data_IF_229997757666
#
_entry.id   IF_229997757666
#
_cell.length_a   1.000
_cell.length_b   1.000
_cell.length_c   1.000
_cell.angle_alpha   90.00
_cell.angle_beta   90.00
_cell.angle_gamma   90.00
#
_symmetry.space_group_name_H-M   'P 1'
#
loop_
_entity.id
_entity.type
_entity.pdbx_description
1 polymer ?
#
# COMPACT_ATOMS: atom_id res chain seq x y z
N UNK A 1 -28.59 -18.57 -73.02
CA UNK A 1 -27.57 -17.58 -72.20
C UNK A 1 -27.74 -17.59 -70.78
N UNK A 2 -26.91 -18.19 -69.95
CA UNK A 2 -27.00 -17.96 -68.63
C UNK A 2 -25.77 -17.50 -68.31
N UNK A 3 -25.57 -15.91 -67.54
CA UNK A 3 -24.28 -15.44 -67.11
C UNK A 3 -24.15 -15.31 -65.54
N UNK A 4 -24.21 -16.40 -64.73
CA UNK A 4 -22.76 -16.14 -63.72
C UNK A 4 -23.65 -14.56 -62.60
N UNK A 5 -24.17 -14.85 -61.68
CA UNK A 5 -24.37 -13.54 -59.98
C UNK A 5 -22.70 -13.84 -59.81
N UNK A 6 -21.81 -12.74 -60.29
CA UNK A 6 -20.94 -12.50 -59.12
C UNK A 6 -21.08 -12.43 -57.95
N UNK A 7 -20.50 -13.19 -57.02
CA UNK A 7 -20.53 -12.58 -55.80
C UNK A 7 -19.58 -11.60 -55.54
N UNK A 8 -20.34 -10.63 -55.05
CA UNK A 8 -19.21 -9.94 -54.36
C UNK A 8 -18.67 -10.10 -52.98
N UNK A 9 -17.58 -11.05 -53.44
CA UNK A 9 -16.79 -11.07 -51.71
C UNK A 9 -16.31 -9.71 -51.85
N UNK A 10 -16.88 -8.77 -51.13
CA UNK A 10 -16.59 -8.15 -49.62
C UNK A 10 -15.56 -8.78 -49.30
N UNK A 11 -14.21 -8.01 -49.60
CA UNK A 11 -13.23 -8.12 -48.83
C UNK A 11 -13.22 -7.29 -47.82
N UNK A 12 -13.48 -8.05 -46.45
CA UNK A 12 -13.30 -7.03 -45.09
C UNK A 12 -11.71 -7.33 -45.06
N UNK A 13 -11.33 -6.30 -45.79
CA UNK A 13 -10.20 -5.46 -45.14
C UNK A 13 -10.14 -5.25 -43.68
N UNK A 14 -10.04 -6.57 -42.87
CA UNK A 14 -9.53 -6.24 -41.79
C UNK A 14 -8.52 -5.11 -41.45
N UNK A 15 -8.93 -3.34 -41.62
CA UNK A 15 -8.09 -2.78 -40.39
C UNK A 15 -8.62 -3.47 -38.85
N UNK A 16 -7.81 -4.55 -38.62
CA UNK A 16 -6.84 -4.68 -37.84
C UNK A 16 -6.59 -2.83 -36.90
N UNK A 17 -7.55 -2.75 -36.73
CA UNK A 17 -7.37 -1.62 -35.50
C UNK A 17 -5.81 -2.42 -34.58
N UNK A 18 -4.93 -2.01 -34.99
CA UNK A 18 -3.47 -2.27 -33.88
C UNK A 18 -4.44 -1.62 -32.38
N UNK A 19 -5.20 -2.04 -32.04
CA UNK A 19 -5.90 -1.50 -30.51
C UNK A 19 -4.24 -2.53 -29.92
N UNK A 20 -3.55 -1.51 -28.86
CA UNK A 20 -2.67 -1.44 -28.94
C UNK A 20 -2.85 -2.28 -27.30
N UNK A 21 -2.66 -3.47 -27.05
CA UNK A 21 -3.35 -4.24 -25.69
C UNK A 21 -2.45 -3.27 -24.86
N UNK A 22 -3.06 -2.28 -23.95
CA UNK A 22 -3.19 -1.77 -22.53
C UNK A 22 -2.33 -2.97 -21.57
N UNK A 23 -1.36 -2.59 -21.21
CA UNK A 23 -0.53 -3.12 -19.86
C UNK A 23 -1.46 -3.45 -18.70
N UNK A 24 -0.92 -4.92 -18.08
CA UNK A 24 -2.24 -4.88 -16.63
C UNK A 24 -0.96 -5.85 -16.16
N UNK A 25 -1.41 -5.73 -14.43
CA UNK A 25 -0.32 -6.25 -13.56
C UNK A 25 -0.01 -7.71 -13.97
N UNK A 26 1.21 -7.83 -13.60
CA UNK A 26 2.33 -9.05 -14.11
C UNK A 26 2.89 -8.51 -15.12
N UNK A 27 2.73 -7.43 -16.25
CA UNK A 27 3.53 -7.53 -17.17
C UNK A 27 4.50 -6.32 -17.25
N UNK A 28 5.97 -6.63 -18.00
CA UNK A 28 7.07 -6.02 -17.76
C UNK A 28 6.96 -4.97 -18.56
N UNK A 29 7.55 -3.68 -17.85
CA UNK A 29 7.45 -2.20 -18.70
C UNK A 29 8.74 -1.91 -19.10
N UNK A 30 9.69 -2.85 -18.79
CA UNK A 30 11.61 -2.30 -19.43
C UNK A 30 11.40 -2.19 -21.13
N UNK A 31 10.57 -2.09 -22.18
CA UNK A 31 10.22 -1.93 -23.01
C UNK A 31 10.19 -0.17 -23.74
N UNK A 32 9.66 0.31 -22.30
CA UNK A 32 9.64 2.46 -23.00
C UNK A 32 11.06 2.82 -22.74
N UNK A 33 12.13 2.29 -22.70
CA UNK A 33 13.26 3.11 -22.19
C UNK A 33 13.74 3.62 -23.50
N UNK A 34 13.90 3.32 -24.34
CA UNK A 34 14.87 3.68 -25.94
C UNK A 34 13.55 4.68 -26.63
N UNK A 35 14.27 6.02 -26.68
CA UNK A 35 13.68 7.05 -27.24
C UNK A 35 12.66 7.72 -26.52
N UNK A 36 12.64 8.21 -25.19
CA UNK A 36 11.18 8.94 -24.88
C UNK A 36 11.76 10.51 -24.78
N UNK A 37 10.24 11.09 -24.72
CA UNK A 37 10.33 13.03 -24.33
C UNK A 37 9.89 13.07 -23.26
N UNK A 38 9.87 14.00 -22.45
CA UNK A 38 9.88 14.64 -21.07
C UNK A 38 8.59 15.24 -21.27
N UNK A 39 7.21 14.78 -21.23
CA UNK A 39 6.11 15.63 -21.11
C UNK A 39 5.98 16.55 -19.39
N UNK A 40 6.20 15.83 -18.68
CA UNK A 40 5.69 16.31 -17.28
C UNK A 40 7.03 16.15 -16.07
N UNK A 41 7.25 17.34 -15.31
CA UNK A 41 8.28 16.62 -14.30
C UNK A 41 8.02 17.96 -13.64
N UNK A 42 7.90 16.74 -11.94
CA UNK A 42 7.23 17.68 -10.73
C UNK A 42 7.27 17.42 -9.33
N UNK A 43 6.95 17.59 -8.06
CA UNK A 43 6.82 16.87 -7.28
C UNK A 43 5.63 16.29 -6.29
N UNK A 44 5.36 15.10 -5.86
CA UNK A 44 4.24 14.56 -5.43
C UNK A 44 3.69 14.97 -4.86
N UNK A 45 4.92 15.29 -3.55
CA UNK A 45 4.16 16.07 -2.34
C UNK A 45 5.42 16.79 -2.01
N UNK A 46 5.76 17.38 -0.63
CA UNK A 46 6.37 18.18 -0.09
C UNK A 46 7.39 17.11 0.31
N UNK A 47 7.87 15.96 -0.06
CA UNK A 47 8.63 15.27 -0.09
C UNK A 47 9.93 15.38 -0.91
N UNK A 48 11.25 15.29 -0.11
CA UNK A 48 12.95 15.93 -1.33
C UNK A 48 13.05 14.86 -2.36
N UNK A 49 12.73 13.44 -2.21
CA UNK A 49 12.69 12.05 -3.35
C UNK A 49 11.18 12.04 -3.91
N UNK A 50 10.24 12.67 -3.96
CA UNK A 50 9.23 12.49 -4.67
C UNK A 50 9.12 13.35 -6.03
N UNK A 51 10.66 13.70 -6.78
CA UNK A 51 10.48 14.50 -8.54
C UNK A 51 9.83 12.96 -8.76
N UNK A 52 8.41 13.34 -9.41
CA UNK A 52 8.06 12.16 -10.77
C UNK A 52 8.77 13.47 -11.99
N UNK A 53 8.68 12.14 -13.29
CA UNK A 53 8.63 12.96 -14.83
C UNK A 53 7.97 11.15 -15.59
N UNK A 54 7.37 12.20 -16.14
CA UNK A 54 6.24 11.82 -17.64
C UNK A 54 6.88 11.48 -18.48
N UNK A 55 7.49 10.63 -19.05
CA UNK A 55 8.02 10.30 -19.98
C UNK A 55 7.43 9.48 -21.16
N UNK A 56 7.06 10.33 -22.26
CA UNK A 56 6.35 9.79 -23.66
C UNK A 56 7.28 9.36 -24.76
N UNK A 57 6.67 7.91 -25.46
CA UNK A 57 7.80 7.40 -26.58
C UNK A 57 8.09 8.39 -27.12
N UNK A 58 9.12 8.95 -28.31
CA UNK A 58 9.63 9.79 -29.09
C UNK A 58 8.68 9.67 -30.67
N UNK A 59 8.39 8.43 -30.84
CA UNK A 59 7.79 7.78 -32.19
C UNK A 59 6.31 7.55 -31.91
N UNK A 60 5.07 8.48 -32.12
CA UNK A 60 3.93 8.58 -31.73
C UNK A 60 3.75 9.13 -30.86
N UNK A 61 3.27 10.27 -30.63
CA UNK A 61 2.27 11.08 -29.53
C UNK A 61 1.44 10.99 -30.44
N UNK A 62 0.54 10.14 -29.81
CA UNK A 62 -0.97 9.61 -30.12
C UNK A 62 -1.85 9.75 -28.22
N UNK A 63 -3.12 10.03 -28.33
CA UNK A 63 -3.61 10.50 -27.25
C UNK A 63 -3.53 9.07 -26.10
N UNK A 64 -3.38 7.83 -26.78
CA UNK A 64 -3.36 6.66 -26.02
C UNK A 64 -1.99 6.33 -25.89
N UNK A 65 -1.07 7.04 -25.49
CA UNK A 65 0.56 6.23 -25.37
C UNK A 65 0.30 6.25 -24.23
N UNK A 66 1.06 5.02 -23.72
CA UNK A 66 1.63 4.60 -22.23
C UNK A 66 2.65 5.55 -21.84
N UNK A 67 2.62 6.25 -20.70
CA UNK A 67 3.85 6.94 -20.57
C UNK A 67 4.40 6.35 -19.31
N UNK A 68 5.67 6.18 -19.55
CA UNK A 68 6.56 6.21 -18.37
C UNK A 68 6.49 6.77 -17.14
N UNK A 69 6.37 6.16 -16.01
CA UNK A 69 6.67 7.17 -14.87
C UNK A 69 7.84 6.73 -14.48
N UNK A 70 8.67 8.22 -13.71
CA UNK A 70 10.01 7.69 -13.10
C UNK A 70 9.42 8.46 -12.19
N UNK A 71 10.28 7.85 -10.94
CA UNK A 71 10.63 8.70 -9.71
C UNK A 71 11.87 8.87 -9.61
N UNK A 72 12.31 9.93 -9.29
CA UNK A 72 13.73 10.09 -8.39
C UNK A 72 14.84 9.17 -9.29
N UNK A 73 14.55 9.18 -10.67
CA UNK A 73 15.37 8.85 -12.13
C UNK A 73 15.14 7.33 -11.71
N UNK A 74 14.32 6.32 -10.95
CA UNK A 74 14.44 4.94 -11.36
C UNK A 74 12.69 5.20 -11.98
N UNK A 75 13.00 3.94 -12.85
CA UNK A 75 11.50 3.81 -13.44
C UNK A 75 10.35 2.54 -12.72
N UNK A 76 8.82 3.54 -12.46
CA UNK A 76 8.73 3.03 -10.83
C UNK A 76 7.33 2.23 -11.77
N UNK A 77 7.04 2.19 -13.07
CA UNK A 77 5.48 1.75 -13.79
C UNK A 77 5.23 2.95 -14.99
N UNK A 78 4.14 2.68 -15.26
CA UNK A 78 3.13 3.38 -16.28
C UNK A 78 1.94 4.28 -15.81
N UNK A 79 1.77 5.61 -16.51
CA UNK A 79 0.49 5.68 -16.74
C UNK A 79 -0.15 5.38 -18.08
N UNK A 80 -1.41 4.68 -17.95
CA UNK A 80 -2.15 4.95 -19.09
C UNK A 80 -3.66 5.71 -19.17
N UNK A 81 -4.42 6.16 -19.94
CA UNK A 81 -5.28 6.88 -20.16
C UNK A 81 -6.15 6.04 -20.90
N UNK A 82 -7.47 5.84 -19.37
CA UNK A 82 -8.57 4.56 -20.40
C UNK A 82 -9.59 4.86 -19.94
N UNK A 83 -10.98 5.19 -21.31
CA UNK A 83 -11.66 6.45 -21.53
C UNK A 83 -11.92 7.62 -20.85
N UNK A 84 -10.39 8.21 -21.18
CA UNK A 84 -10.23 9.68 -20.78
C UNK A 84 -10.21 9.79 -18.97
N UNK A 85 -9.78 8.57 -18.49
CA UNK A 85 -9.26 8.19 -17.01
C UNK A 85 -8.02 7.94 -16.79
N UNK A 86 -7.15 8.56 -15.87
CA UNK A 86 -5.47 8.44 -15.51
C UNK A 86 -5.99 6.76 -14.81
N UNK A 87 -5.08 5.84 -14.99
CA UNK A 87 -4.60 4.67 -14.58
C UNK A 87 -3.44 4.24 -14.56
N UNK A 88 -2.75 4.74 -13.14
CA UNK A 88 -1.29 4.48 -12.85
C UNK A 88 -1.22 2.81 -12.36
N UNK A 89 0.09 2.07 -13.21
CA UNK A 89 0.27 1.24 -12.59
C UNK A 89 1.47 1.18 -12.24
N UNK A 90 1.49 0.88 -11.15
CA UNK A 90 3.38 0.84 -10.35
C UNK A 90 3.98 -0.98 -10.07
N UNK A 91 5.42 -0.68 -10.23
CA UNK A 91 5.86 -1.49 -9.67
C UNK A 91 6.48 -1.39 -8.00
N UNK A 92 6.21 -2.01 -7.23
CA UNK A 92 6.42 -1.47 -5.72
C UNK A 92 7.72 -2.56 -5.34
N UNK A 93 8.07 -3.44 -6.20
CA UNK A 93 9.41 -4.12 -4.87
C UNK A 93 10.21 -4.04 -6.07
N UNK A 94 10.31 -3.26 -7.36
CA UNK A 94 11.50 -2.68 -7.94
C UNK A 94 12.35 -4.38 -8.72
N UNK A 95 11.55 -5.20 -9.23
CA UNK A 95 11.84 -6.03 -10.17
C UNK A 95 10.99 -5.92 -11.31
N UNK A 96 10.73 -5.26 -11.88
CA UNK A 96 10.22 -4.62 -13.13
C UNK A 96 8.77 -4.86 -13.66
N UNK A 97 8.87 -5.76 -12.87
CA UNK A 97 7.35 -6.22 -12.96
C UNK A 97 6.16 -5.19 -12.43
N UNK A 98 4.76 -4.85 -13.22
CA UNK A 98 4.04 -4.43 -12.68
C UNK A 98 2.79 -4.71 -11.96
N UNK A 99 2.33 -4.35 -10.47
CA UNK A 99 1.89 -4.94 -9.40
C UNK A 99 0.48 -4.48 -8.97
N UNK A 100 0.60 -3.21 -9.14
CA UNK A 100 -0.93 -2.83 -8.62
C UNK A 100 -1.35 -1.52 -9.64
N UNK A 101 -2.81 -1.25 -9.99
CA UNK A 101 -3.08 -0.67 -10.53
C UNK A 101 -3.88 0.54 -9.38
N UNK A 102 -3.31 2.37 -9.70
CA UNK A 102 -3.79 2.92 -8.87
C UNK A 102 -4.32 4.52 -9.68
N UNK A 103 -5.36 4.61 -9.47
CA UNK A 103 -6.15 6.28 -9.43
C UNK A 103 -5.49 6.98 -9.92
N UNK A 104 -4.28 7.33 -8.82
CA UNK A 104 -3.36 8.70 -8.72
C UNK A 104 -1.91 8.08 -8.83
N UNK A 105 -1.01 9.35 -9.04
CA UNK A 105 0.14 8.78 -8.60
C UNK A 105 0.66 8.64 -7.32
N UNK A 106 1.36 7.68 -7.36
CA UNK A 106 2.31 7.05 -5.78
C UNK A 106 3.90 7.09 -5.90
N UNK A 107 4.35 6.88 -4.68
CA UNK A 107 5.50 6.83 -4.62
C UNK A 107 5.53 5.91 -4.30
N UNK A 108 6.55 4.56 -4.72
CA UNK A 108 6.82 3.37 -4.29
C UNK A 108 7.84 3.52 -2.88
N UNK A 109 7.78 2.58 -1.81
CA UNK A 109 8.42 2.76 -0.86
C UNK A 109 10.11 2.48 -0.84
N UNK A 110 10.13 1.65 -1.80
CA UNK A 110 11.76 1.48 -2.16
C UNK A 110 12.34 2.80 -2.53
N UNK A 111 12.13 3.62 -2.99
CA UNK A 111 12.22 4.77 -3.79
C UNK A 111 13.22 5.75 -2.97
N UNK A 112 12.33 5.46 -1.12
CA UNK A 112 12.49 6.35 -0.35
C UNK A 112 13.45 5.19 0.81
N UNK A 113 13.25 4.09 0.46
CA UNK A 113 14.43 2.64 1.29
C UNK A 113 16.06 2.79 0.25
N UNK A 114 15.85 3.18 -1.04
CA UNK A 114 17.23 3.11 -1.19
C UNK A 114 17.55 4.33 -1.81
N UNK A 115 17.06 5.44 -1.61
CA UNK A 115 17.54 6.70 -1.43
C UNK A 115 18.85 7.03 -0.90
N UNK A 116 19.82 7.51 -1.20
CA UNK A 116 21.40 7.84 -0.23
C UNK A 116 20.96 9.92 0.22
N UNK A 117 19.75 10.09 -0.37
CA UNK A 117 19.80 11.40 0.88
C UNK A 117 18.53 11.20 1.92
N UNK A 118 18.34 10.14 1.71
CA UNK A 118 17.71 9.67 3.14
C UNK A 118 18.37 9.17 4.05
N UNK A 119 18.72 9.78 5.24
CA UNK A 119 19.15 9.47 6.50
C UNK A 119 19.03 8.17 7.19
N UNK A 120 19.80 7.30 7.46
CA UNK A 120 19.59 5.70 8.13
C UNK A 120 20.46 5.76 9.19
N UNK A 121 19.55 5.24 9.73
CA UNK A 121 20.59 5.23 11.66
C UNK A 121 19.97 4.11 12.59
N UNK A 122 20.74 3.72 13.20
CA UNK A 122 20.24 2.32 14.31
C UNK A 122 19.28 2.98 15.68
N UNK A 123 19.15 4.52 15.39
CA UNK A 123 18.63 4.98 16.64
C UNK A 123 16.83 4.37 16.17
N UNK A 124 16.51 4.06 17.10
CA UNK A 124 14.92 4.48 16.96
C UNK A 124 13.85 5.23 17.53
N UNK A 125 13.85 6.49 16.36
CA UNK A 125 13.03 7.39 16.44
C UNK A 125 11.94 7.23 16.13
N UNK A 126 11.65 6.43 15.34
CA UNK A 126 10.18 5.49 14.69
C UNK A 126 9.22 5.50 16.11
N UNK A 127 9.87 4.18 17.08
CA UNK A 127 9.00 4.27 18.22
C UNK A 127 8.07 4.78 18.73
N UNK A 128 8.19 6.26 19.30
CA UNK A 128 7.36 7.35 19.58
C UNK A 128 6.05 7.60 18.97
N UNK A 129 6.03 7.06 17.52
CA UNK A 129 5.03 7.55 16.43
C UNK A 129 4.43 5.85 16.75
N UNK A 130 4.88 5.03 16.95
CA UNK A 130 4.65 3.71 16.71
C UNK A 130 3.45 3.42 18.30
N UNK A 131 4.12 4.09 19.33
CA UNK A 131 3.92 4.22 20.46
C UNK A 131 2.15 4.71 20.73
N UNK A 132 2.61 5.80 19.58
CA UNK A 132 0.98 6.77 19.94
C UNK A 132 0.02 6.28 19.42
N UNK A 133 0.69 5.45 18.17
CA UNK A 133 -0.80 5.13 17.45
C UNK A 133 -1.50 3.92 18.38
N UNK A 134 -0.36 3.49 18.89
CA UNK A 134 -1.21 1.92 19.86
C UNK A 134 -1.71 2.13 20.66
N UNK A 135 -1.69 3.68 21.19
CA UNK A 135 -2.09 4.31 22.71
C UNK A 135 -3.50 4.54 22.08
N UNK A 136 -3.87 4.95 21.22
CA UNK A 136 -5.18 5.63 20.31
C UNK A 136 -6.40 4.63 20.08
N UNK A 137 -5.29 3.02 19.16
CA UNK A 137 -6.10 2.33 19.34
C UNK A 137 -6.91 1.42 20.43
N UNK A 138 -6.06 1.36 21.83
CA UNK A 138 -6.40 0.73 23.20
C UNK A 138 -6.80 1.84 23.46
N UNK A 139 -7.22 2.96 23.37
CA UNK A 139 -8.35 4.14 23.75
C UNK A 139 -9.68 3.67 24.17
N UNK A 140 -10.44 4.74 24.62
CA UNK A 140 -11.54 4.05 24.78
C UNK A 140 -12.67 4.49 23.50
N UNK A 141 -12.08 5.83 22.84
CA UNK A 141 -12.69 6.57 21.45
C UNK A 141 -12.49 5.65 20.75
N UNK A 142 -12.82 5.69 19.22
CA UNK A 142 -12.52 5.22 17.77
C UNK A 142 -11.71 6.04 16.94
N UNK A 143 -10.59 5.55 17.17
CA UNK A 143 -9.43 6.90 16.67
C UNK A 143 -9.76 7.31 15.01
N UNK A 144 -10.72 6.66 14.33
CA UNK A 144 -11.08 7.40 13.03
C UNK A 144 -12.54 7.87 13.09
N UNK A 145 -13.40 7.94 14.15
CA UNK A 145 -14.32 8.23 14.64
C UNK A 145 -14.19 10.32 14.56
N UNK A 146 -12.93 9.38 15.74
CA UNK A 146 -12.61 11.17 16.54
C UNK A 146 -11.50 11.67 15.21
N UNK A 147 -10.94 11.32 14.56
CA UNK A 147 -9.81 11.54 13.87
C UNK A 147 -8.91 11.72 14.52
N UNK A 148 -8.53 11.30 15.63
CA UNK A 148 -7.49 11.51 16.97
C UNK A 148 -6.17 10.82 16.01
N UNK A 149 -6.33 9.56 15.09
CA UNK A 149 -5.03 9.41 14.24
C UNK A 149 -4.48 10.89 13.20
N UNK A 150 -5.11 11.28 13.19
CA UNK A 150 -5.33 12.32 12.19
C UNK A 150 -3.72 13.08 12.60
N UNK A 151 -3.76 13.54 13.95
CA UNK A 151 -2.31 14.26 14.53
C UNK A 151 -1.40 13.80 14.31
N UNK A 152 -1.10 12.32 14.53
CA UNK A 152 0.05 11.45 14.39
C UNK A 152 0.38 11.53 13.04
N UNK A 153 -0.62 11.21 12.13
CA UNK A 153 0.13 11.08 10.78
C UNK A 153 0.13 12.37 10.01
N UNK A 154 -0.51 13.38 10.71
CA UNK A 154 -0.02 14.78 10.02
C UNK A 154 1.21 15.08 10.69
N UNK A 155 1.58 14.67 11.94
CA UNK A 155 3.08 15.05 12.17
C UNK A 155 4.58 14.36 11.77
N UNK A 156 3.93 12.90 11.31
CA UNK A 156 5.07 11.91 10.36
C UNK A 156 4.86 12.50 8.59
N UNK A 157 3.98 12.92 8.51
CA UNK A 157 3.72 13.53 7.22
C UNK A 157 4.73 14.93 7.23
N UNK A 158 4.78 15.63 8.53
CA UNK A 158 6.12 16.79 8.09
C UNK A 158 7.56 16.56 8.90
N UNK A 159 7.55 15.57 9.01
CA UNK A 159 8.93 14.85 9.52
C UNK A 159 9.54 14.48 8.16
N UNK A 160 8.66 13.58 7.39
CA UNK A 160 9.15 12.79 5.76
C UNK A 160 9.34 13.79 5.27
N UNK A 161 9.15 15.47 5.30
CA UNK A 161 9.38 15.98 4.11
C UNK A 161 10.53 17.31 4.79
N UNK A 162 11.27 16.52 5.75
CA UNK A 162 12.71 17.46 6.72
C UNK A 162 13.37 16.48 6.59
N UNK A 163 14.45 16.86 5.68
CA UNK A 163 15.76 15.76 4.91
C UNK A 163 16.65 15.85 6.06
N UNK A 164 16.86 16.50 7.49
CA UNK A 164 17.16 16.55 8.67
C UNK A 164 16.46 15.03 9.38
N UNK A 165 15.71 14.29 9.30
CA UNK A 165 14.90 13.49 10.19
C UNK A 165 15.85 12.22 9.51
N UNK A 166 16.27 11.52 10.43
CA UNK A 166 16.23 10.32 10.34
C UNK A 166 15.10 9.47 10.28
N UNK A 167 15.99 7.70 9.59
CA UNK A 167 14.44 6.85 9.31
C UNK A 167 13.12 7.53 8.53
N UNK A 168 13.45 8.37 8.03
CA UNK A 168 11.94 9.10 7.16
C UNK A 168 11.49 8.19 6.19
N UNK A 169 12.00 6.99 6.14
CA UNK A 169 11.79 6.06 4.93
C UNK A 169 10.81 4.86 5.29
N UNK A 170 10.85 4.69 6.31
CA UNK A 170 9.74 4.03 7.66
C UNK A 170 9.13 5.07 8.28
N UNK A 171 8.83 6.68 8.12
CA UNK A 171 8.19 7.30 8.75
C UNK A 171 6.92 7.33 7.40
N UNK A 172 7.84 7.24 6.01
CA UNK A 172 6.88 7.33 4.66
C UNK A 172 5.83 6.29 4.54
N UNK A 173 6.50 5.08 4.97
CA UNK A 173 5.84 3.87 4.97
C UNK A 173 4.75 3.96 5.89
N UNK A 174 4.68 4.65 6.95
CA UNK A 174 3.64 4.60 8.23
C UNK A 174 2.60 5.67 7.75
N UNK A 175 3.35 6.82 6.88
CA UNK A 175 2.37 7.74 6.47
C UNK A 175 1.25 7.29 4.94
N UNK A 176 2.13 6.19 4.46
CA UNK A 176 1.52 5.61 3.39
C UNK A 176 -0.04 4.86 3.64
N UNK A 177 0.86 4.01 4.97
CA UNK A 177 -0.55 3.12 5.24
C UNK A 177 -1.91 3.89 5.66
N UNK A 178 -1.42 4.80 6.96
CA UNK A 178 -2.51 5.33 7.66
C UNK A 178 -2.74 6.60 6.38
N UNK A 179 -2.03 7.04 5.99
CA UNK A 179 -2.35 8.70 4.94
C UNK A 179 -3.36 8.39 3.75
N UNK A 180 -3.08 7.04 3.03
CA UNK A 180 -3.52 6.95 1.38
C UNK A 180 -4.15 5.66 1.55
N UNK A 181 -3.51 4.50 1.88
CA UNK A 181 -3.24 2.65 1.32
C UNK A 181 -4.71 2.50 1.73
N UNK A 182 -5.45 2.25 3.18
CA UNK A 182 -6.55 2.17 3.69
C UNK A 182 -7.59 2.47 3.31
N UNK A 183 -7.54 3.33 2.09
CA UNK A 183 -8.75 4.07 1.47
C UNK A 183 -9.08 3.44 0.04
N UNK A 184 -7.77 2.46 -0.15
CA UNK A 184 -7.98 2.32 -1.90
C UNK A 184 -7.57 0.88 -2.16
N UNK A 185 -6.59 -0.04 -1.46
CA UNK A 185 -6.98 -1.51 -1.77
C UNK A 185 -5.47 -2.22 -0.12
N UNK A 186 -6.40 -3.34 0.28
CA UNK A 186 -5.63 -4.14 1.14
C UNK A 186 -4.50 -4.85 0.63
N UNK A 187 -4.36 -4.78 -0.23
CA UNK A 187 -3.10 -5.48 -1.41
C UNK A 187 -2.02 -4.28 -0.67
N UNK A 188 -1.80 -3.28 -0.76
CA UNK A 188 -0.75 -2.29 -1.14
C UNK A 188 -0.66 -1.98 0.76
N UNK A 189 -1.54 -2.47 1.51
CA UNK A 189 -1.75 -2.53 2.62
C UNK A 189 -0.80 -3.37 3.04
N UNK A 190 -1.07 -4.68 2.59
CA UNK A 190 0.31 -5.26 2.84
C UNK A 190 1.56 -5.74 2.43
N UNK A 191 1.48 -4.93 1.46
CA UNK A 191 2.93 -4.84 0.81
C UNK A 191 3.75 -3.65 1.64
N UNK A 192 2.87 -2.38 1.83
CA UNK A 192 3.33 -1.56 2.60
C UNK A 192 4.19 -2.10 3.94
N UNK A 193 3.06 -2.89 4.62
CA UNK A 193 3.25 -3.21 6.40
C UNK A 193 4.23 -4.03 6.20
N UNK A 194 4.46 -5.29 4.82
CA UNK A 194 5.49 -6.28 5.11
C UNK A 194 6.90 -5.81 4.56
N UNK A 195 7.13 -4.25 3.91
CA UNK A 195 8.14 -4.19 3.57
C UNK A 195 8.88 -2.71 4.64
N UNK A 196 7.68 -2.29 5.70
CA UNK A 196 8.30 -1.46 6.88
C UNK A 196 8.56 -2.56 7.98
N UNK A 197 7.77 -3.47 8.14
CA UNK A 197 8.65 -4.86 8.97
C UNK A 197 10.10 -5.16 9.20
N UNK A 198 9.98 -5.83 7.79
CA UNK A 198 11.39 -5.83 7.70
C UNK A 198 12.86 -5.09 7.79
N UNK A 199 12.32 -3.70 6.86
CA UNK A 199 13.18 -3.05 7.18
C UNK A 199 13.49 -2.38 9.07
N UNK A 200 12.15 -2.31 9.54
CA UNK A 200 12.10 -2.36 10.90
C UNK A 200 12.83 -2.96 11.74
N UNK A 201 12.79 -4.44 11.41
CA UNK A 201 13.63 -5.56 12.21
C UNK A 201 15.35 -5.52 11.69
N UNK A 202 15.43 -5.66 10.74
CA UNK A 202 16.64 -5.13 10.34
C UNK A 202 17.28 -3.96 10.56
N UNK A 203 17.29 -2.58 10.88
CA UNK A 203 17.49 -1.31 11.14
C UNK A 203 17.63 -1.41 12.55
N UNK A 204 17.07 -1.47 13.30
CA UNK A 204 16.95 -1.64 15.00
C UNK A 204 16.86 -2.68 15.79
N UNK A 205 17.57 -4.00 15.03
CA UNK A 205 17.73 -5.70 15.85
C UNK A 205 16.84 -5.65 16.47
N UNK A 206 15.40 -5.25 15.96
CA UNK A 206 14.27 -5.50 16.64
C UNK A 206 13.93 -7.22 16.62
N UNK A 207 13.28 -7.95 17.70
CA UNK A 207 12.52 -9.23 17.21
C UNK A 207 11.27 -8.99 17.19
N UNK A 208 10.77 -7.83 17.91
CA UNK A 208 9.38 -8.01 18.07
C UNK A 208 9.02 -6.44 17.28
N UNK A 209 7.76 -7.26 16.39
CA UNK A 209 7.12 -6.72 15.32
C UNK A 209 6.22 -5.09 16.15
N UNK A 210 6.44 -3.93 15.47
CA UNK A 210 5.36 -3.04 16.80
C UNK A 210 3.61 -3.65 16.67
N UNK A 211 3.13 -3.67 17.28
CA UNK A 211 2.20 -4.24 17.56
C UNK A 211 0.92 -4.07 16.51
N UNK A 212 1.64 -2.77 15.80
CA UNK A 212 0.67 -2.03 14.82
C UNK A 212 0.42 -2.84 13.53
N UNK A 213 1.69 -3.62 13.44
CA UNK A 213 2.15 -4.36 11.79
C UNK A 213 1.67 -6.18 12.05
N UNK A 214 1.89 -6.42 13.70
CA UNK A 214 0.99 -7.44 13.69
C UNK A 214 -0.48 -7.54 13.54
N UNK A 215 -1.04 -6.43 14.73
CA UNK A 215 -2.84 -6.00 14.12
C UNK A 215 -3.14 -6.16 12.89
N UNK A 216 -2.11 -5.81 11.70
CA UNK A 216 -2.78 -5.42 10.53
C UNK A 216 -2.62 -6.49 9.88
N UNK A 217 -1.74 -7.77 9.96
CA UNK A 217 -1.16 -8.89 9.30
C UNK A 217 -2.71 -10.06 10.08
N UNK A 218 -2.61 -10.35 11.03
CA UNK A 218 -4.15 -10.57 11.52
C UNK A 218 -5.72 -10.18 10.77
N UNK A 219 -5.75 -8.76 10.59
CA UNK A 219 -6.75 -8.25 9.97
C UNK A 219 -6.89 -9.02 8.73
N UNK A 220 -5.46 -8.91 7.71
CA UNK A 220 -5.36 -9.24 6.21
C UNK A 220 -5.83 -10.45 6.14
N UNK A 221 -5.27 -11.73 7.02
CA UNK A 221 -5.25 -13.11 7.03
C UNK A 221 -6.58 -13.76 7.55
N UNK A 222 -7.53 -12.71 8.41
CA UNK A 222 -8.75 -12.85 8.85
C UNK A 222 -9.93 -12.67 6.85
N UNK A 223 -9.22 -11.50 6.63
CA UNK A 223 -9.85 -10.85 5.71
C UNK A 223 -9.85 -11.81 4.07
N UNK A 224 -8.90 -12.66 4.40
CA UNK A 224 -8.16 -13.69 3.40
C UNK A 224 -9.17 -14.79 3.45
N UNK A 225 -9.88 -15.20 4.87
CA UNK A 225 -10.42 -16.33 5.17
C UNK A 225 -9.61 -17.31 5.59
N UNK A 226 -8.48 -17.41 5.90
CA UNK A 226 -7.58 -18.02 6.94
C UNK A 226 -7.28 -18.23 8.05
N UNK A 227 -8.79 -18.81 8.78
CA UNK A 227 -9.07 -18.65 10.41
C UNK A 227 -7.77 -18.67 11.36
N UNK A 228 -7.08 -20.47 10.64
CA UNK A 228 -6.34 -21.20 11.10
C UNK A 228 -5.13 -19.98 11.24
N UNK A 229 -4.57 -19.75 10.27
CA UNK A 229 -3.45 -18.63 10.18
C UNK A 229 -3.18 -17.69 11.22
N UNK A 230 -4.75 -16.97 11.02
CA UNK A 230 -5.26 -15.90 11.67
C UNK A 230 -4.90 -16.16 13.39
N UNK A 231 -5.23 -17.38 13.66
CA UNK A 231 -5.30 -17.77 15.14
C UNK A 231 -4.04 -18.31 15.64
N UNK A 232 -2.96 -18.27 14.47
CA UNK A 232 -1.62 -18.59 15.21
C UNK A 232 -0.74 -17.17 15.07
N UNK A 233 -1.28 -16.41 14.81
CA UNK A 233 -0.24 -15.01 14.71
C UNK A 233 -1.44 -14.49 16.05
N UNK A 234 -2.59 -14.20 16.38
CA UNK A 234 -3.00 -13.72 17.53
C UNK A 234 -2.61 -14.34 18.79
N UNK A 235 -2.48 -16.02 18.99
CA UNK A 235 -1.59 -16.65 20.18
C UNK A 235 -0.11 -16.08 20.25
N UNK A 236 0.64 -15.90 19.22
CA UNK A 236 1.75 -15.41 19.57
C UNK A 236 1.45 -13.74 19.57
N UNK A 237 0.28 -12.45 19.36
CA UNK A 237 0.31 -11.22 19.52
C UNK A 237 0.12 -11.20 21.01
N UNK A 238 -1.08 -12.56 21.76
CA UNK A 238 -1.46 -11.69 23.13
C UNK A 238 -0.45 -12.75 23.94
N UNK A 239 0.78 -12.99 23.69
CA UNK A 239 2.09 -13.37 24.33
C UNK A 239 2.62 -12.19 24.03
N UNK A 240 3.11 -11.09 23.00
CA UNK A 240 3.65 -9.80 22.74
C UNK A 240 2.97 -8.83 23.04
N UNK A 241 1.74 -8.85 23.46
CA UNK A 241 1.11 -7.22 23.59
C UNK A 241 -0.20 -7.87 24.28
N UNK A 242 -0.10 -8.60 25.56
CA UNK A 242 -1.28 -8.88 26.77
C UNK A 242 -1.90 -7.89 26.84
N UNK A 243 -1.72 -6.44 26.52
CA UNK A 243 -2.89 -5.83 26.92
C UNK A 243 -3.49 -4.86 25.76
N UNK A 244 -3.10 -5.29 24.90
CA UNK A 244 -3.91 -4.84 23.47
C UNK A 244 -5.02 -4.91 23.42
N UNK A 245 -6.03 -4.10 23.45
CA UNK A 245 -7.67 -4.51 23.53
C UNK A 245 -7.95 -4.97 22.35
N UNK A 246 -7.86 -4.49 21.19
CA UNK A 246 -8.01 -5.25 19.58
C UNK A 246 -7.33 -7.03 19.65
N UNK A 247 -6.55 -6.51 19.89
CA UNK A 247 -5.61 -8.58 19.63
C UNK A 247 -7.16 -9.55 20.82
N UNK A 248 -7.22 -8.82 22.07
CA UNK A 248 -8.01 -9.84 22.75
C UNK A 248 -9.62 -9.91 21.95
N UNK A 249 -10.06 -8.95 21.09
CA UNK A 249 -11.42 -8.80 20.41
C UNK A 249 -10.85 -9.92 19.24
N UNK A 250 -9.88 -9.92 18.65
CA UNK A 250 -9.69 -11.13 17.41
C UNK A 250 -9.66 -12.18 17.99
N UNK A 251 -8.92 -12.03 19.08
CA UNK A 251 -8.78 -13.77 19.79
C UNK A 251 -10.38 -14.06 20.35
N UNK A 252 -10.87 -13.60 20.69
CA UNK A 252 -12.78 -13.87 21.01
C UNK A 252 -13.47 -14.28 19.35
N UNK A 253 -13.24 -13.34 18.70
CA UNK A 253 -14.01 -13.57 16.82
C UNK A 253 -12.99 -15.15 16.65
N UNK A 254 -11.83 -15.15 16.57
CA UNK A 254 -11.66 -16.42 16.06
C UNK A 254 -11.38 -17.48 17.14
N UNK A 255 -12.39 -18.04 17.81
CA UNK A 255 -12.17 -18.39 19.47
C UNK A 255 -13.37 -19.35 18.42
N UNK A 256 -12.79 -21.06 18.64
CA UNK A 256 -13.76 -21.90 17.92
C UNK A 256 -14.90 -22.78 18.92
N UNK A 257 -13.70 -22.75 20.15
CA UNK A 257 -14.82 -23.43 21.80
C UNK A 257 -15.22 -22.33 22.23
N UNK A 258 -16.84 -22.63 21.94
CA UNK A 258 -17.86 -22.00 22.51
C UNK A 258 -18.01 -21.64 23.93
N UNK A 259 -17.26 -22.23 25.14
CA UNK A 259 -17.36 -21.74 26.50
C UNK A 259 -16.42 -21.06 26.87
N UNK A 260 -15.24 -21.22 25.73
CA UNK A 260 -13.80 -20.12 26.01
C UNK A 260 -14.30 -18.94 25.04
N UNK A 261 -15.12 -18.62 24.13
CA UNK A 261 -15.44 -17.76 23.72
C UNK A 261 -16.86 -17.46 24.01
N UNK A 262 -17.38 -17.40 24.67
CA UNK A 262 -18.38 -16.96 26.05
C UNK A 262 -18.13 -16.76 27.18
N UNK A 263 -16.73 -16.95 27.65
CA UNK A 263 -15.74 -16.47 28.87
C UNK A 263 -14.99 -15.31 28.24
N UNK A 264 -14.62 -15.47 26.82
CA UNK A 264 -13.93 -14.15 26.35
C UNK A 264 -14.59 -12.94 26.11
N UNK A 265 -15.95 -13.25 26.10
CA UNK A 265 -16.91 -12.42 25.58
C UNK A 265 -16.73 -11.56 27.08
N UNK A 266 -17.71 -12.17 28.20
CA UNK A 266 -18.04 -11.39 29.13
C UNK A 266 -16.57 -10.98 29.98
N UNK A 267 -15.53 -11.37 29.48
CA UNK A 267 -13.91 -11.13 29.96
C UNK A 267 -14.05 -9.54 29.47
N UNK A 268 -14.16 -9.45 28.11
CA UNK A 268 -13.97 -8.19 26.98
C UNK A 268 -15.19 -7.24 27.93
N UNK A 269 -16.21 -7.63 28.01
CA UNK A 269 -17.82 -6.51 28.15
C UNK A 269 -17.84 -6.15 30.25
N UNK A 270 -16.77 -6.72 30.93
CA UNK A 270 -16.39 -6.52 32.21
C UNK A 270 -15.17 -5.63 32.05
N UNK A 271 -14.11 -5.81 31.35
CA UNK A 271 -13.20 -4.91 31.89
C UNK A 271 -12.95 -4.04 30.72
N UNK A 272 -13.90 -3.95 29.54
CA UNK A 272 -13.29 -2.99 28.70
C UNK A 272 -14.94 -2.53 28.03
N UNK A 273 -15.83 -2.38 29.26
CA UNK A 273 -17.15 -1.89 28.62
C UNK A 273 -17.40 -0.67 27.85
N UNK A 274 -16.57 0.39 27.73
CA UNK A 274 -16.32 1.63 27.22
C UNK A 274 -15.47 1.75 26.15
N UNK A 275 -14.73 0.60 25.77
CA UNK A 275 -14.15 0.42 24.69
C UNK A 275 -14.51 0.40 23.29
N UNK A 276 -14.08 1.59 22.38
CA UNK A 276 -14.78 1.37 21.23
C UNK A 276 -15.14 0.10 19.98
N UNK A 277 -14.24 -0.89 20.28
CA UNK A 277 -14.15 -2.04 19.68
C UNK A 277 -15.20 -3.15 20.05
N UNK A 278 -14.95 -2.99 21.29
CA UNK A 278 -15.89 -3.86 22.58
C UNK A 278 -17.46 -3.34 22.40
N UNK A 279 -17.88 -1.90 22.57
CA UNK A 279 -19.02 -1.85 22.11
C UNK A 279 -19.52 -1.96 20.44
N UNK A 280 -18.71 -2.93 19.79
CA UNK A 280 -19.04 -3.10 18.93
C UNK A 280 -19.79 -4.93 18.53
N UNK A 281 -19.58 -5.61 19.76
CA UNK A 281 -19.78 -6.48 19.22
C UNK A 281 -20.27 -7.11 20.73
#
# INVERSE_FOLDING_TARGET
>A
MKRIKVFIILLFTSFLLYAKTPFKVGDKFSKVEENSVLLHSGQLNAIPESNMKLLAPKENLEFEDIILVKINEENVGILEFINGSELYIFDFDKDGILDLEMPFPLMPIYIMTESENVKKDKNDNIKGYLDALILLFNGDENPFVTKSINKVVDQIKWDIGDPRVTNRDILYGIWLYYGVAQQFSSELDFMILTEIEKIYKERFNQKVIPNLLLLHEIETVINQGKPAEARKLIKEAEKLFPECIPIKVYSWQQEEDLKTKEKKYSELKEKYPTHWIVKQI
#
